data_IF_851483297909
#
_entry.id   IF_851483297909
#
_cell.length_a   1.000
_cell.length_b   1.000
_cell.length_c   1.000
_cell.angle_alpha   90.00
_cell.angle_beta   90.00
_cell.angle_gamma   90.00
#
_symmetry.space_group_name_H-M   'P 1'
#
loop_
_entity.id
_entity.type
_entity.pdbx_description
1 polymer ?
#
# COMPACT_ATOMS: atom_id res chain seq x y z
N UNK A 1 -0.85 -1.59 11.69
CA UNK A 1 0.58 -1.77 11.23
C UNK A 1 2.01 -1.13 11.58
N UNK A 2 1.78 0.41 12.46
CA UNK A 2 3.10 1.01 13.09
C UNK A 2 3.21 0.18 14.41
N UNK A 3 2.21 0.22 15.07
CA UNK A 3 2.23 -0.75 16.82
C UNK A 3 2.74 -2.20 16.13
N UNK A 4 2.30 -3.24 15.34
CA UNK A 4 2.77 -4.17 14.87
C UNK A 4 4.07 -4.19 14.68
N UNK A 5 4.72 -3.04 13.62
CA UNK A 5 6.21 -3.30 13.76
C UNK A 5 7.19 -3.27 15.08
N UNK A 6 6.46 -2.21 15.93
CA UNK A 6 6.82 -1.70 17.28
C UNK A 6 7.21 -3.05 17.90
N UNK A 7 6.05 -4.22 17.71
CA UNK A 7 5.78 -5.66 18.37
C UNK A 7 6.87 -5.98 18.28
N UNK A 8 6.89 -5.94 16.86
CA UNK A 8 7.96 -7.33 16.32
C UNK A 8 9.60 -6.82 16.38
N UNK A 9 10.05 -5.38 16.02
CA UNK A 9 11.00 -4.72 16.62
C UNK A 9 11.54 -5.37 18.25
N UNK A 10 10.67 -5.04 19.50
CA UNK A 10 11.15 -5.56 20.49
C UNK A 10 10.85 -6.79 21.11
N UNK A 11 9.66 -7.39 20.42
CA UNK A 11 9.82 -9.18 20.44
C UNK A 11 10.40 -9.90 19.78
N UNK A 12 10.96 -10.01 19.10
CA UNK A 12 11.90 -10.66 17.68
C UNK A 12 13.02 -10.12 17.47
N UNK A 13 13.74 -9.16 18.03
CA UNK A 13 15.28 -8.95 18.09
C UNK A 13 15.11 -8.03 16.74
N UNK A 14 14.17 -7.68 16.08
CA UNK A 14 14.10 -6.96 14.26
C UNK A 14 14.71 -5.70 13.95
N UNK A 15 15.69 -4.80 14.24
CA UNK A 15 15.66 -3.64 13.97
C UNK A 15 14.43 -2.77 13.08
N UNK A 16 13.79 -2.25 13.84
CA UNK A 16 12.33 -1.80 13.07
C UNK A 16 12.27 -1.02 11.72
N UNK A 17 13.57 -0.44 11.41
CA UNK A 17 14.30 -0.35 10.08
C UNK A 17 14.01 -1.32 8.49
N UNK A 18 14.60 -2.55 9.60
CA UNK A 18 14.19 -3.50 8.56
C UNK A 18 12.71 -4.09 8.35
N UNK A 19 12.06 -3.92 8.90
CA UNK A 19 10.35 -3.94 8.82
C UNK A 19 9.79 -3.01 7.76
N UNK A 20 9.89 -2.97 6.58
CA UNK A 20 9.78 -1.88 5.48
C UNK A 20 8.26 -2.13 4.79
N UNK A 21 7.83 -3.39 5.08
CA UNK A 21 5.91 -3.58 3.96
C UNK A 21 5.56 -3.67 4.91
N UNK A 22 4.28 -3.69 4.91
CA UNK A 22 3.08 -3.83 5.08
C UNK A 22 2.08 -5.00 4.37
N UNK A 23 0.70 -5.55 4.66
CA UNK A 23 -0.46 -6.69 3.86
C UNK A 23 -1.40 -5.83 5.09
N UNK A 24 -2.63 -5.34 4.33
CA UNK A 24 -3.59 -5.09 4.95
C UNK A 24 -4.61 -6.67 5.46
N UNK A 25 -5.11 -6.92 6.29
CA UNK A 25 -6.09 -7.71 6.52
C UNK A 25 -7.01 -8.02 5.49
N UNK A 26 -7.67 -9.34 4.81
CA UNK A 26 -8.54 -9.51 3.54
C UNK A 26 -8.40 -8.54 2.43
N UNK A 27 -6.69 -8.00 2.38
CA UNK A 27 -6.80 -7.34 1.33
C UNK A 27 -7.62 -5.67 1.36
N UNK A 28 -7.65 -5.26 2.32
CA UNK A 28 -8.56 -4.40 2.17
C UNK A 28 -8.30 -2.80 3.09
N UNK A 29 -7.69 -2.13 2.13
CA UNK A 29 -6.66 -0.96 2.39
C UNK A 29 -8.35 -0.05 2.87
N UNK A 30 -8.32 1.36 3.58
CA UNK A 30 -8.12 2.29 4.03
C UNK A 30 -8.48 3.60 2.78
N UNK A 31 -7.83 3.15 1.73
CA UNK A 31 -8.12 3.97 0.32
C UNK A 31 -6.96 5.04 1.12
N UNK A 32 -6.64 6.45 0.64
CA UNK A 32 -5.27 7.48 0.93
C UNK A 32 -4.69 7.22 2.09
N UNK A 33 -6.08 6.96 3.16
CA UNK A 33 -5.54 6.56 4.51
C UNK A 33 -4.33 5.92 4.98
N UNK A 34 -4.37 4.99 3.76
CA UNK A 34 -3.60 3.73 4.33
C UNK A 34 -2.06 3.99 3.55
N UNK A 35 -2.21 4.42 2.47
CA UNK A 35 -0.85 4.75 2.09
C UNK A 35 -0.42 6.08 2.75
N UNK A 36 -1.00 7.32 3.17
CA UNK A 36 -0.49 8.23 4.16
C UNK A 36 -0.23 7.99 5.16
N UNK A 37 -0.59 7.13 5.73
CA UNK A 37 0.17 6.39 7.22
C UNK A 37 1.53 5.34 7.12
N UNK A 38 1.56 4.80 5.34
CA UNK A 38 3.05 4.34 5.66
C UNK A 38 3.63 5.36 4.89
N UNK A 39 3.42 6.07 4.60
CA UNK A 39 4.51 7.12 3.45
C UNK A 39 4.88 8.15 4.80
N UNK A 40 3.82 8.66 5.68
CA UNK A 40 4.37 9.56 7.10
C UNK A 40 5.15 8.51 8.09
N UNK A 41 4.96 7.27 7.73
CA UNK A 41 6.17 6.06 8.88
C UNK A 41 7.14 4.99 8.47
N UNK A 42 7.51 5.55 6.97
CA UNK A 42 8.85 4.95 6.28
C UNK A 42 9.04 3.78 6.59
N UNK A 43 7.69 3.38 6.09
CA UNK A 43 7.38 1.83 4.99
C UNK A 43 7.93 2.37 3.30
N UNK A 44 8.12 0.95 2.93
CA UNK A 44 8.67 1.11 1.66
C UNK A 44 7.64 0.83 0.88
N UNK A 45 7.21 -0.28 0.94
CA UNK A 45 5.90 -0.96 0.24
C UNK A 45 4.44 -1.56 0.68
N UNK A 46 3.54 -1.41 0.11
CA UNK A 46 2.22 -2.22 0.47
C UNK A 46 2.18 -3.49 -0.79
N UNK A 47 1.25 -4.56 -0.03
CA UNK A 47 1.04 -5.53 -0.95
C UNK A 47 -0.60 -6.35 -0.64
N UNK A 48 -1.07 -5.36 -0.71
CA UNK A 48 -2.47 -5.36 -0.49
C UNK A 48 -3.51 -4.94 -1.48
N UNK A 49 -2.92 -4.36 -2.56
CA UNK A 49 -3.87 -4.45 -3.93
C UNK A 49 -3.37 -5.18 -4.83
N UNK A 50 -4.81 -6.33 -5.13
CA UNK A 50 -4.22 -7.55 -6.10
C UNK A 50 -4.90 -6.83 -7.65
N UNK A 51 -3.90 -7.82 -8.35
CA UNK A 51 -4.32 -6.88 -9.70
C UNK A 51 -5.32 -8.49 -10.46
N UNK A 52 -6.23 -8.29 -10.87
CA UNK A 52 -6.81 -9.47 -11.64
C UNK A 52 -6.10 -9.74 -13.21
N UNK A 53 -5.35 -11.20 -13.22
CA UNK A 53 -4.69 -11.14 -13.88
C UNK A 53 -5.81 -11.70 -15.15
N UNK A 54 -6.92 -12.12 -14.83
CA UNK A 54 -7.95 -13.11 -15.86
C UNK A 54 -8.52 -12.00 -16.79
N UNK A 55 -9.17 -10.86 -15.81
CA UNK A 55 -9.72 -9.74 -17.08
C UNK A 55 -8.68 -8.96 -17.66
N UNK A 56 -7.52 -9.30 -17.15
CA UNK A 56 -6.79 -8.15 -18.26
C UNK A 56 -5.85 -8.95 -19.45
N UNK A 57 -6.40 -10.18 -19.56
CA UNK A 57 -5.72 -11.28 -20.75
C UNK A 57 -4.37 -11.97 -20.18
N UNK A 58 -4.22 -12.47 -18.84
CA UNK A 58 -3.13 -12.67 -18.06
C UNK A 58 -1.74 -11.66 -17.93
N UNK A 59 -1.93 -10.95 -18.63
CA UNK A 59 -0.65 -9.90 -18.39
C UNK A 59 -0.27 -9.85 -16.70
N UNK A 60 1.25 -10.20 -16.38
CA UNK A 60 1.62 -9.74 -15.25
C UNK A 60 1.82 -8.04 -14.70
N UNK A 61 1.46 -7.63 -13.97
CA UNK A 61 1.77 -6.47 -13.09
C UNK A 61 3.00 -6.43 -12.72
N UNK A 62 4.35 -5.78 -12.87
CA UNK A 62 5.37 -5.05 -12.23
C UNK A 62 4.99 -4.20 -11.11
N UNK A 63 5.22 -4.21 -10.19
CA UNK A 63 5.40 -3.22 -8.47
C UNK A 63 5.65 -1.83 -9.36
N UNK A 64 4.37 -0.69 -8.57
CA UNK A 64 4.86 0.68 -9.17
C UNK A 64 4.55 1.55 -8.04
N UNK A 65 5.03 2.57 -8.21
CA UNK A 65 4.83 3.95 -7.21
C UNK A 65 3.05 4.09 -7.25
N UNK A 66 2.55 4.72 -6.05
CA UNK A 66 1.76 5.60 -6.21
C UNK A 66 1.89 7.18 -6.62
N UNK A 67 2.99 7.63 -7.60
CA UNK A 67 3.00 8.91 -7.99
C UNK A 67 2.42 9.57 -8.69
N UNK A 68 1.65 8.55 -9.32
CA UNK A 68 1.00 8.65 -11.05
C UNK A 68 -0.28 8.26 -11.02
N UNK A 69 -0.65 7.80 -9.29
CA UNK A 69 -2.06 6.68 -9.20
C UNK A 69 -1.70 5.30 -9.57
N UNK A 70 -3.29 4.99 -8.93
CA UNK A 70 -3.37 3.37 -9.50
C UNK A 70 -3.65 3.39 -10.98
N UNK A 71 -2.51 2.16 -11.12
CA UNK A 71 -2.60 1.70 -12.30
C UNK A 71 -3.02 0.52 -12.85
N UNK A 72 -3.77 -0.22 -11.43
CA UNK A 72 -4.69 -1.13 -12.23
C UNK A 72 -5.91 -0.83 -11.90
N UNK A 73 -6.87 -1.66 -11.77
CA UNK A 73 -8.24 -1.71 -11.74
C UNK A 73 -8.27 -2.17 -10.10
N UNK A 74 -9.17 -1.04 -9.12
CA UNK A 74 -9.60 -1.37 -8.16
C UNK A 74 -10.52 -2.15 -7.65
N UNK A 75 -9.87 -3.67 -7.37
CA UNK A 75 -10.71 -4.79 -7.07
C UNK A 75 -11.47 -4.71 -5.77
N UNK A 76 -10.94 -4.48 -4.73
CA UNK A 76 -11.41 -4.42 -3.06
C UNK A 76 -11.24 -2.70 -2.83
N UNK A 77 -12.30 -2.49 -2.78
CA UNK A 77 -12.63 -0.99 -2.29
C UNK A 77 -12.33 -1.09 -0.56
N UNK A 78 -12.10 0.68 -0.18
CA UNK A 78 -11.64 1.68 -1.34
C UNK A 78 -10.26 1.09 -1.37
N UNK A 79 -9.66 1.62 -2.33
CA UNK A 79 -8.69 1.74 -3.13
C UNK A 79 -8.00 3.58 -2.96
N UNK A 80 -6.47 3.82 -2.96
CA UNK A 80 -6.04 5.13 -3.41
C UNK A 80 -6.67 6.15 -4.66
N UNK A 81 -7.23 6.97 -4.21
CA UNK A 81 -7.61 7.91 -5.62
C UNK A 81 -6.63 9.07 -6.12
N UNK A 82 -5.97 8.95 -5.56
CA UNK A 82 -4.49 10.10 -6.29
C UNK A 82 -5.20 11.38 -6.41
N UNK A 83 -6.20 11.82 -5.71
CA UNK A 83 -6.68 13.35 -5.68
C UNK A 83 -4.99 13.72 -5.69
N UNK A 84 -4.28 14.59 -6.55
CA UNK A 84 -3.54 15.62 -6.38
C UNK A 84 -4.88 16.58 -6.60
N UNK A 85 -4.69 17.24 -5.83
CA UNK A 85 -6.03 18.59 -5.49
C UNK A 85 -4.70 18.80 -6.97
N UNK A 86 -5.40 19.10 -7.70
CA UNK A 86 -5.15 20.19 -8.48
C UNK A 86 -5.87 21.54 -7.54
N UNK A 87 -4.64 22.50 -6.67
CA UNK A 87 -5.15 23.68 -6.75
C UNK A 87 -5.86 24.13 -8.04
N UNK A 88 -7.16 24.14 -7.93
CA UNK A 88 -7.92 25.53 -8.47
C UNK A 88 -7.26 27.11 -7.87
N UNK A 89 -5.90 27.29 -8.66
CA UNK A 89 -5.79 28.59 -8.89
C UNK A 89 -5.67 28.97 -10.59
#
# INVERSE_FOLDING_TARGET
MVGERDLLANHAAIPASDIVGMRAPLLQTGGDNTYKMLKENGFLYDSSIPHNRVKNGGKPMFPYTLDYGLQTDCIITPCPENKKTTSRV
#
